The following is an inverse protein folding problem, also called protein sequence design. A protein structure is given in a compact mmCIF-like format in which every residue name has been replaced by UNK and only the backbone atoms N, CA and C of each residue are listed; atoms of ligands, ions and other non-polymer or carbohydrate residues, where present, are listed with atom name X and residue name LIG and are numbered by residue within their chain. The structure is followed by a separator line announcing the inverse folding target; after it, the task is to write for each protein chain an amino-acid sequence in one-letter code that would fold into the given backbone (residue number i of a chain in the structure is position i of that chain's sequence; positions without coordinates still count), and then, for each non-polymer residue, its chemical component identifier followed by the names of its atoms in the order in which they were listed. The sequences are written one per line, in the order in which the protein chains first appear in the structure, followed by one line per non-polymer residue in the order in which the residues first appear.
data_IF_919166310785
#
_entry.id   IF_919166310785
#
_cell.length_a   1.000
_cell.length_b   1.000
_cell.length_c   1.000
_cell.angle_alpha   90.00
_cell.angle_beta   90.00
_cell.angle_gamma   90.00
#
_symmetry.space_group_name_H-M   'P 1'
#
loop_
_entity.id
_entity.type
_entity.pdbx_description
1 polymer ?
#
# COMPACT_ATOMS: atom_id res chain seq x y z
N UNK A 1 28.95 9.40 -13.21
CA UNK A 1 27.81 8.44 -13.28
C UNK A 1 27.57 9.48 -14.10
N UNK A 2 26.80 9.59 -15.40
CA UNK A 2 25.50 10.57 -16.31
C UNK A 2 24.57 10.41 -15.45
N UNK A 3 23.76 11.49 -14.97
CA UNK A 3 22.85 11.60 -14.38
C UNK A 3 21.29 11.28 -15.16
N UNK A 4 20.97 10.97 -16.87
CA UNK A 4 20.32 10.40 -17.46
C UNK A 4 20.42 8.95 -17.53
N UNK A 5 21.38 8.25 -16.98
CA UNK A 5 21.57 6.82 -16.46
C UNK A 5 21.06 6.40 -15.50
N UNK A 6 21.12 6.82 -14.35
CA UNK A 6 20.53 6.90 -13.31
C UNK A 6 18.78 6.89 -13.27
N UNK A 7 18.11 8.19 -14.06
CA UNK A 7 17.00 8.26 -14.58
C UNK A 7 16.29 6.93 -15.07
N UNK A 8 17.05 6.27 -16.11
CA UNK A 8 16.85 5.37 -16.54
C UNK A 8 16.82 3.79 -16.14
N UNK A 9 17.52 4.27 -14.95
CA UNK A 9 17.96 3.14 -13.53
C UNK A 9 16.41 2.79 -12.96
N UNK A 10 15.99 4.24 -12.33
CA UNK A 10 14.86 4.00 -11.49
C UNK A 10 13.69 3.79 -11.94
N UNK A 11 13.54 4.37 -13.40
CA UNK A 11 12.45 4.20 -14.56
C UNK A 11 12.07 2.63 -14.41
N UNK A 12 13.29 1.67 -14.79
CA UNK A 12 13.58 0.28 -15.11
C UNK A 12 12.93 0.03 -13.73
N UNK A 13 13.24 0.34 -12.76
CA UNK A 13 12.70 -0.01 -11.26
C UNK A 13 11.71 -0.07 -11.07
N UNK A 14 10.64 1.24 -11.10
CA UNK A 14 9.70 1.09 -11.43
C UNK A 14 8.38 0.34 -12.56
N UNK A 15 9.04 -0.28 -13.42
CA UNK A 15 8.11 -0.96 -14.57
C UNK A 15 8.37 -2.06 -13.92
N UNK A 16 9.70 -2.90 -13.25
CA UNK A 16 9.31 -3.94 -12.36
C UNK A 16 8.58 -3.85 -11.09
N UNK A 17 8.27 -3.06 -10.08
CA UNK A 17 7.56 -3.41 -9.42
C UNK A 17 6.36 -3.00 -9.65
N UNK A 18 5.66 -2.01 -10.67
CA UNK A 18 4.52 -2.31 -11.60
C UNK A 18 4.15 -3.52 -11.71
N UNK A 19 4.94 -4.28 -12.95
CA UNK A 19 4.89 -5.48 -13.08
C UNK A 19 4.24 -6.86 -11.91
N UNK A 20 5.09 -6.46 -10.55
CA UNK A 20 4.94 -7.30 -9.56
C UNK A 20 3.96 -7.41 -9.27
N UNK A 21 3.14 -5.69 -8.83
CA UNK A 21 2.24 -5.80 -8.34
C UNK A 21 0.82 -6.04 -8.96
N UNK A 22 0.83 -5.76 -10.25
CA UNK A 22 -0.08 -6.61 -11.59
C UNK A 22 -0.14 -8.03 -11.00
N UNK A 23 1.45 -8.86 -11.17
CA UNK A 23 1.12 -10.37 -10.49
C UNK A 23 0.52 -10.77 -9.26
N UNK A 24 1.05 -9.53 -8.31
CA UNK A 24 -0.03 -9.89 -6.73
C UNK A 24 -1.40 -9.65 -6.92
N UNK A 25 -1.26 -8.78 -7.96
CA UNK A 25 -3.03 -8.63 -7.64
C UNK A 25 -3.91 -9.71 -8.50
N UNK A 26 -3.34 -10.11 -9.55
CA UNK A 26 -3.72 -11.62 -10.33
C UNK A 26 -3.82 -12.38 -9.40
N UNK A 27 -2.68 -13.19 -8.37
CA UNK A 27 -2.87 -13.80 -7.64
C UNK A 27 -3.87 -13.82 -6.73
N UNK A 28 -3.85 -12.57 -6.26
CA UNK A 28 -4.44 -12.26 -4.88
C UNK A 28 -6.58 -12.30 -5.38
N UNK A 29 -6.12 -12.15 -6.84
CA UNK A 29 -7.71 -12.80 -7.66
C UNK A 29 -7.98 -14.17 -7.85
N UNK A 30 -7.04 -14.69 -7.95
CA UNK A 30 -7.43 -16.41 -7.57
C UNK A 30 -6.99 -16.99 -6.37
N UNK A 31 -6.67 -16.59 -5.39
CA UNK A 31 -6.56 -17.08 -4.31
C UNK A 31 -7.76 -17.96 -3.38
N UNK A 32 -7.54 -19.15 -3.73
CA UNK A 32 -8.76 -19.83 -2.69
C UNK A 32 -8.58 -20.03 -1.37
N UNK A 33 -7.17 -20.20 -0.79
CA UNK A 33 -6.79 -20.02 0.83
C UNK A 33 -6.49 -18.65 1.37
N UNK A 34 -7.00 -18.37 2.45
CA UNK A 34 -6.79 -17.32 3.26
C UNK A 34 -5.39 -16.83 3.36
N UNK A 35 -4.59 -17.73 3.86
CA UNK A 35 -3.16 -17.40 4.16
C UNK A 35 -2.58 -17.29 2.34
N UNK A 36 -3.23 -17.70 1.49
CA UNK A 36 -2.32 -17.17 0.41
C UNK A 36 -3.63 -15.78 -0.36
N UNK A 37 -3.87 -15.46 0.08
CA UNK A 37 -4.65 -14.37 -0.14
C UNK A 37 -4.16 -12.97 1.01
N UNK A 38 -3.24 -13.66 1.95
CA UNK A 38 -3.01 -12.46 2.80
C UNK A 38 -1.65 -12.12 2.26
N UNK A 39 -0.49 -13.36 2.08
CA UNK A 39 0.52 -13.39 1.37
C UNK A 39 0.63 -12.31 0.07
N UNK A 40 -0.57 -12.56 -0.72
CA UNK A 40 -0.33 -11.79 -2.04
C UNK A 40 -1.04 -10.40 -1.82
N UNK A 41 -1.80 -10.16 -0.51
CA UNK A 41 -2.04 -8.72 -0.50
C UNK A 41 -0.86 -8.27 0.30
N UNK A 42 -0.08 -8.84 1.26
CA UNK A 42 1.27 -8.09 1.50
C UNK A 42 2.34 -7.83 0.11
N UNK A 43 2.68 -8.56 -0.33
CA UNK A 43 3.42 -8.03 -1.77
C UNK A 43 2.78 -7.47 -2.20
N UNK A 44 1.38 -6.92 -2.58
CA UNK A 44 0.62 -6.32 -3.72
C UNK A 44 0.65 -4.43 -2.58
N UNK A 45 0.73 -4.42 -1.42
CA UNK A 45 1.02 -3.35 -0.57
C UNK A 45 2.46 -3.31 -0.27
N UNK A 46 3.37 -4.02 -0.35
CA UNK A 46 4.94 -3.57 -0.70
C UNK A 46 5.21 -2.65 -1.89
N UNK A 47 4.93 -3.89 -2.88
CA UNK A 47 5.01 -3.32 -4.24
C UNK A 47 4.22 -1.79 -4.38
N UNK A 48 3.11 -1.70 -3.87
CA UNK A 48 2.24 0.22 -3.92
C UNK A 48 3.37 1.02 -3.40
N UNK A 49 3.85 0.22 -2.24
CA UNK A 49 4.56 1.46 -1.19
C UNK A 49 6.10 1.63 -1.83
N UNK A 50 6.86 0.85 -2.61
CA UNK A 50 8.00 0.57 -3.41
C UNK A 50 7.68 1.80 -4.82
N UNK A 51 6.53 1.95 -5.60
CA UNK A 51 6.15 2.38 -6.71
C UNK A 51 6.27 3.52 -6.48
N UNK A 52 5.64 4.16 -5.27
CA UNK A 52 5.12 5.52 -4.79
C UNK A 52 6.34 6.38 -4.12
N UNK A 53 7.18 5.72 -3.99
CA UNK A 53 8.89 5.74 -2.84
C UNK A 53 9.45 5.93 -4.57
N UNK A 54 9.91 5.30 -5.10
CA UNK A 54 10.55 5.04 -6.48
C UNK A 54 9.88 6.78 -7.20
N UNK A 55 8.94 6.55 -7.43
CA UNK A 55 8.20 7.40 -7.99
C UNK A 55 8.66 9.22 -7.48
N UNK A 56 8.59 8.87 -6.15
CA UNK A 56 8.78 10.50 -5.46
C UNK A 56 10.48 10.67 -5.48
N UNK A 57 11.14 9.36 -5.97
CA UNK A 57 12.49 9.62 -5.94
C UNK A 57 12.94 10.78 -7.44
N UNK A 58 11.89 9.99 -8.60
CA UNK A 58 12.18 10.36 -9.88
C UNK A 58 11.60 11.65 -10.18
N UNK A 59 10.74 12.01 -9.39
CA UNK A 59 9.86 13.90 -9.27
C UNK A 59 11.28 14.30 -8.80
N UNK A 60 11.72 13.99 -7.50
CA UNK A 60 12.98 15.21 -6.70
C UNK A 60 14.45 14.99 -7.72
N UNK A 61 15.06 13.59 -8.64
CA UNK A 61 16.00 14.01 -9.60
C UNK A 61 15.44 14.80 -10.76
N UNK A 62 14.02 14.91 -11.65
CA UNK A 62 13.33 15.59 -12.05
C UNK A 62 13.52 17.32 -12.39
N UNK A 63 13.00 17.46 -10.88
CA UNK A 63 13.12 18.67 -10.12
C UNK A 63 14.75 19.60 -10.06
N UNK A 64 15.81 18.42 -9.95
CA UNK A 64 17.08 19.16 -9.58
C UNK A 64 17.58 19.30 -10.89
N UNK A 65 17.30 18.44 -12.06
CA UNK A 65 17.76 18.71 -13.49
C UNK A 65 17.69 19.96 -14.01
N UNK A 66 15.82 20.65 -13.65
CA UNK A 66 15.47 21.60 -14.00
C UNK A 66 16.04 23.03 -13.29
N UNK A 67 16.10 22.74 -11.86
CA UNK A 67 17.28 23.88 -11.39
C UNK A 67 18.73 23.90 -11.90
N UNK A 68 19.45 22.79 -11.69
CA UNK A 68 20.58 22.97 -12.90
C UNK A 68 20.45 23.19 -14.06
N UNK A 69 19.54 23.17 -14.77
CA UNK A 69 19.30 23.96 -15.93
C UNK A 69 18.80 25.39 -16.24
N UNK A 70 18.42 25.96 -15.38
CA UNK A 70 18.46 26.93 -15.11
C UNK A 70 19.25 28.05 -13.98
N UNK A 71 20.16 27.42 -13.89
CA UNK A 71 21.64 27.74 -13.66
C UNK A 71 21.73 28.05 -12.14
N UNK A 72 20.80 27.33 -11.15
CA UNK A 72 20.74 27.06 -9.85
C UNK A 72 21.79 25.85 -9.94
N UNK A 73 23.28 26.05 -9.71
CA UNK A 73 24.05 24.94 -8.76
C UNK A 73 23.90 25.15 -7.75
N UNK A 74 23.24 23.69 -6.91
CA UNK A 74 23.90 23.50 -5.71
C UNK A 74 25.09 24.11 -4.83
N UNK A 75 25.38 25.02 -4.23
CA UNK A 75 26.74 25.31 -3.54
C UNK A 75 27.38 24.16 -3.53
N UNK A 76 28.46 24.16 -3.36
CA UNK A 76 29.67 22.55 -3.42
C UNK A 76 29.86 22.84 -1.60
N UNK A 77 28.63 22.57 -1.28
CA UNK A 77 27.79 21.58 0.24
C UNK A 77 28.63 20.26 0.08
N UNK A 78 29.80 20.73 1.60
CA UNK A 78 30.01 19.07 2.00
C UNK A 78 29.55 18.34 1.91
N UNK A 79 29.30 17.29 1.09
CA UNK A 79 28.22 16.36 0.91
C UNK A 79 28.78 15.03 2.30
N UNK A 80 27.54 14.85 3.13
CA UNK A 80 27.35 14.43 4.37
C UNK A 80 28.13 12.31 4.57
N UNK A 81 28.80 12.14 5.19
CA UNK A 81 29.23 10.82 5.27
C UNK A 81 27.72 10.02 4.96
N UNK A 82 27.56 8.85 4.41
CA UNK A 82 26.66 8.24 4.38
C UNK A 82 27.08 6.88 5.44
N UNK A 83 25.83 6.30 6.08
CA UNK A 83 26.03 4.67 7.15
C UNK A 83 25.15 3.88 6.84
N UNK A 84 25.49 2.68 7.37
CA UNK A 84 23.75 1.79 7.36
C UNK A 84 23.62 1.79 8.85
N UNK A 85 22.12 1.70 8.62
CA UNK A 85 21.39 1.52 9.64
C UNK A 85 20.50 -0.30 9.61
N UNK A 86 20.74 -0.71 10.63
CA UNK A 86 20.36 -2.19 10.66
C UNK A 86 19.33 -2.18 11.67
N UNK A 87 18.09 -2.75 12.08
CA UNK A 87 16.49 -2.52 12.99
C UNK A 87 16.93 -4.58 12.96
N UNK A 88 17.23 -4.70 14.06
CA UNK A 88 16.68 -6.61 14.56
C UNK A 88 16.11 -6.21 15.47
N UNK A 89 15.85 -7.75 16.32
CA UNK A 89 14.62 -7.95 17.40
C UNK A 89 13.53 -7.47 17.31
N UNK A 90 12.82 -6.93 16.27
CA UNK A 90 11.61 -5.64 16.29
C UNK A 90 10.34 -6.45 17.19
N UNK A 91 10.33 -5.75 18.67
CA UNK A 91 9.26 -6.21 19.33
C UNK A 91 8.11 -5.69 20.11
N UNK A 92 6.88 -5.62 19.36
CA UNK A 92 5.69 -4.88 19.80
C UNK A 92 4.63 -5.32 20.99
N UNK A 93 4.74 -5.38 21.91
CA UNK A 93 4.05 -6.09 23.31
C UNK A 93 2.69 -5.83 23.09
N UNK A 94 1.74 -6.73 23.20
CA UNK A 94 0.25 -7.08 23.23
C UNK A 94 -0.66 -6.71 24.35
N UNK A 95 -1.68 -6.26 24.21
CA UNK A 95 -2.59 -6.14 25.52
C UNK A 95 -3.87 -6.43 25.41
N UNK A 96 -4.16 -7.71 25.64
CA UNK A 96 -5.22 -8.74 25.44
C UNK A 96 -6.37 -8.49 26.54
N UNK A 97 -7.51 -8.21 26.06
CA UNK A 97 -8.42 -7.90 27.06
C UNK A 97 -9.50 -8.99 27.95
N UNK A 98 -9.48 -8.35 29.00
CA UNK A 98 -10.00 -10.08 29.83
C UNK A 98 -11.18 -10.65 29.25
N UNK A 99 -11.87 -10.27 28.09
CA UNK A 99 -13.16 -10.47 27.14
C UNK A 99 -12.54 -11.82 26.74
N UNK A 100 -11.35 -11.54 25.54
CA UNK A 100 -10.57 -12.07 25.05
C UNK A 100 -9.99 -13.49 25.20
N UNK A 101 -9.43 -13.26 26.98
CA UNK A 101 -8.92 -14.46 27.34
C UNK A 101 -9.51 -15.11 28.06
N UNK A 102 -10.77 -14.80 28.83
CA UNK A 102 -11.45 -15.68 29.89
C UNK A 102 -13.00 -15.98 29.12
N UNK A 103 -13.61 -15.38 28.09
CA UNK A 103 -14.60 -15.57 27.25
C UNK A 103 -15.04 -16.50 26.30
N UNK A 104 -14.31 -16.35 25.34
CA UNK A 104 -13.83 -17.08 24.44
C UNK A 104 -13.19 -18.50 24.66
N UNK A 105 -13.79 -19.48 25.58
CA UNK A 105 -13.13 -20.76 25.74
C UNK A 105 -13.79 -21.44 24.60
N UNK A 106 -12.43 -21.60 23.82
CA UNK A 106 -12.79 -22.07 21.74
C UNK A 106 -12.57 -21.66 20.59
N UNK A 107 -12.43 -20.49 20.67
CA UNK A 107 -12.27 -19.45 19.84
C UNK A 107 -10.82 -18.75 19.98
N UNK A 108 -9.96 -19.14 18.99
CA UNK A 108 -8.71 -18.47 19.13
C UNK A 108 -8.49 -17.23 18.35
N UNK A 109 -9.11 -15.76 17.98
CA UNK A 109 -8.64 -14.85 17.45
C UNK A 109 -7.28 -14.79 17.10
N UNK A 110 -7.01 -15.22 15.65
CA UNK A 110 -5.43 -15.49 15.23
C UNK A 110 -5.91 -13.41 13.89
N UNK A 111 -4.63 -13.15 14.32
CA UNK A 111 -4.74 -12.04 13.57
C UNK A 111 -2.94 -12.40 12.64
N UNK A 112 -2.88 -12.32 11.61
CA UNK A 112 -1.73 -11.99 10.76
C UNK A 112 -1.32 -10.73 10.57
N UNK A 113 0.07 -10.56 10.75
CA UNK A 113 0.57 -9.07 11.32
C UNK A 113 1.82 -9.24 10.80
N UNK A 114 2.28 -7.94 10.19
CA UNK A 114 3.57 -7.88 9.34
C UNK A 114 4.22 -6.21 9.51
N UNK A 115 5.20 -5.70 9.22
CA UNK A 115 5.72 -4.51 9.45
C UNK A 115 6.14 -4.40 7.78
N UNK A 116 5.92 -2.77 7.74
CA UNK A 116 6.83 -2.24 6.66
C UNK A 116 7.27 -1.45 7.00
N UNK A 117 8.63 -1.36 6.71
CA UNK A 117 10.23 0.09 7.10
C UNK A 117 10.27 0.57 6.01
N UNK A 118 10.56 1.88 6.09
CA UNK A 118 10.73 2.62 5.08
C UNK A 118 12.18 3.50 5.65
N UNK A 119 12.94 3.34 4.97
CA UNK A 119 13.97 4.54 5.29
C UNK A 119 14.57 5.36 3.67
N UNK A 120 14.28 6.37 3.09
CA UNK A 120 14.50 6.98 2.33
C UNK A 120 13.41 6.86 1.41
N UNK A 121 13.77 6.14 0.08
CA UNK A 121 12.96 5.25 -0.89
C UNK A 121 13.37 3.69 -0.89
N UNK A 122 14.02 3.20 0.16
CA UNK A 122 13.80 1.76 0.22
C UNK A 122 12.82 1.41 1.24
N UNK A 123 12.20 0.09 0.66
CA UNK A 123 11.08 0.04 1.32
C UNK A 123 11.40 -1.72 1.77
N UNK A 124 11.39 -2.28 2.59
CA UNK A 124 11.39 -3.60 2.97
C UNK A 124 10.29 -4.10 3.79
N UNK A 125 10.12 -5.42 3.73
CA UNK A 125 8.54 -5.81 4.81
C UNK A 125 9.11 -6.97 5.31
N UNK A 126 8.87 -7.20 7.03
CA UNK A 126 8.85 -8.50 7.22
C UNK A 126 8.26 -9.44 7.06
N UNK A 127 8.87 -10.59 7.38
CA UNK A 127 7.57 -11.66 7.36
C UNK A 127 6.20 -11.66 8.20
N UNK A 128 5.15 -12.29 7.50
CA UNK A 128 3.78 -12.42 8.04
C UNK A 128 3.92 -13.22 9.14
N UNK A 129 3.31 -12.74 10.19
CA UNK A 129 3.48 -13.60 11.43
C UNK A 129 2.46 -13.60 12.36
N UNK A 130 1.40 -15.36 12.74
CA UNK A 130 0.34 -15.36 13.04
C UNK A 130 0.15 -15.03 14.48
N UNK A 131 -0.73 -13.79 14.95
CA UNK A 131 -0.75 -13.98 16.74
C UNK A 131 -2.23 -14.24 16.70
N UNK A 132 -1.85 -14.63 18.23
CA UNK A 132 -2.93 -15.52 19.42
C UNK A 132 -3.16 -15.36 20.35
N UNK A 133 -3.81 -15.23 21.08
CA UNK A 133 -3.80 -14.64 22.64
C UNK A 133 -2.74 -15.45 23.78
N UNK A 134 -2.07 -16.57 23.23
CA UNK A 134 -1.26 -16.91 23.73
C UNK A 134 0.27 -16.10 23.65
N UNK A 135 0.15 -15.47 23.06
CA UNK A 135 1.42 -14.87 22.87
C UNK A 135 1.76 -12.88 23.50
N UNK A 136 2.76 -12.70 24.35
CA UNK A 136 2.43 -11.66 25.27
C UNK A 136 3.18 -10.46 23.80
N UNK A 137 3.61 -10.62 22.99
CA UNK A 137 4.13 -9.90 21.87
C UNK A 137 4.62 -10.07 20.53
N UNK A 138 4.36 -9.45 19.65
CA UNK A 138 4.84 -9.93 18.43
C UNK A 138 6.24 -10.04 18.05
N UNK A 139 7.17 -10.70 17.45
CA UNK A 139 8.08 -11.18 17.50
C UNK A 139 8.79 -11.18 15.70
N UNK A 140 9.37 -9.75 15.34
CA UNK A 140 10.04 -9.75 14.23
C UNK A 140 11.24 -10.36 14.00
N UNK A 141 11.80 -11.32 13.74
CA UNK A 141 12.99 -11.61 14.17
C UNK A 141 13.93 -11.49 12.82
N UNK A 142 13.28 -10.42 11.56
CA UNK A 142 14.19 -9.79 10.53
C UNK A 142 15.28 -9.37 10.91
N UNK A 143 16.40 -9.05 10.88
CA UNK A 143 17.62 -8.36 10.53
C UNK A 143 17.29 -7.35 9.25
N UNK A 144 16.84 -6.06 9.30
CA UNK A 144 16.76 -5.46 8.01
C UNK A 144 17.68 -4.22 7.44
N UNK A 145 18.45 -4.19 7.01
CA UNK A 145 19.73 -3.03 6.57
C UNK A 145 19.39 -2.69 5.72
N UNK A 146 19.68 -1.15 5.50
CA UNK A 146 19.52 0.11 5.18
C UNK A 146 20.93 0.41 4.93
N UNK A 147 21.35 0.61 3.55
CA UNK A 147 22.39 1.05 3.30
C UNK A 147 22.58 2.69 2.57
N UNK A 148 23.65 3.10 2.43
CA UNK A 148 23.87 4.57 2.04
C UNK A 148 22.60 5.47 2.85
N UNK A 149 22.98 5.38 4.14
CA UNK A 149 21.93 6.59 4.62
C UNK A 149 22.57 7.37 5.04
N UNK A 150 22.00 8.51 4.79
CA UNK A 150 22.95 10.15 5.44
C UNK A 150 22.11 10.54 6.94
N UNK A 151 22.64 11.48 7.87
CA UNK A 151 22.51 11.47 9.24
C UNK A 151 21.41 12.14 9.57
N UNK A 152 20.53 12.66 8.41
CA UNK A 152 19.19 13.15 8.88
C UNK A 152 18.38 11.95 8.56
N UNK A 153 18.38 10.50 8.67
CA UNK A 153 17.45 9.73 8.17
C UNK A 153 15.85 10.18 9.25
N UNK A 154 15.25 9.19 8.36
CA UNK A 154 14.08 8.59 9.22
C UNK A 154 13.69 7.67 8.71
N UNK A 155 13.30 6.72 9.85
CA UNK A 155 12.84 4.95 9.64
C UNK A 155 11.99 5.32 9.95
N UNK A 156 10.71 4.68 9.28
CA UNK A 156 9.46 4.98 9.38
C UNK A 156 8.87 3.46 9.20
N UNK A 157 7.91 2.69 10.58
CA UNK A 157 7.60 1.60 10.84
C UNK A 157 5.96 1.57 10.65
N UNK A 158 5.88 0.55 9.50
CA UNK A 158 4.10 0.69 9.62
C UNK A 158 3.34 -0.69 10.25
N UNK A 159 2.98 -1.04 11.11
CA UNK A 159 2.50 -2.30 11.75
C UNK A 159 1.17 -2.74 10.68
N UNK A 160 0.99 -3.66 9.72
CA UNK A 160 -0.04 -3.84 9.23
C UNK A 160 -0.45 -5.19 9.98
N UNK A 161 -2.19 -5.19 10.68
CA UNK A 161 -2.53 -6.88 10.88
C UNK A 161 -4.54 -7.01 10.12
N UNK A 162 -4.23 -8.31 9.85
CA UNK A 162 -5.95 -8.61 10.12
C UNK A 162 -6.28 -9.63 10.28
N UNK A 163 -7.36 -9.27 10.94
CA UNK A 163 -8.47 -10.17 11.89
C UNK A 163 -8.43 -11.91 10.87
N UNK A 164 -8.43 -12.94 11.72
CA UNK A 164 -8.02 -14.42 11.06
C UNK A 164 -9.48 -14.74 11.78
N UNK A 165 -10.67 -14.51 11.04
CA UNK A 165 -11.81 -15.33 12.28
C UNK A 165 -11.89 -16.89 11.82
N UNK A 166 -11.44 -17.79 12.32
CA UNK A 166 -11.44 -19.13 12.33
C UNK A 166 -12.81 -19.50 12.53
N UNK A 167 -13.28 -20.03 10.82
CA UNK A 167 -14.67 -20.65 11.08
C UNK A 167 -14.77 -22.00 11.30
N UNK A 168 -14.12 -22.13 12.61
CA UNK A 168 -14.40 -23.41 13.54
C UNK A 168 -15.80 -23.79 14.13
N UNK A 169 -16.77 -22.65 13.57
CA UNK A 169 -18.28 -23.00 14.71
C UNK A 169 -19.17 -23.44 13.49
N UNK A 170 -18.78 -23.88 12.15
CA UNK A 170 -19.93 -24.28 11.39
C UNK A 170 -19.91 -26.20 11.50
N UNK A 171 -19.29 -26.64 12.70
CA UNK A 171 -19.08 -27.40 12.65
C UNK A 171 -19.96 -28.99 13.38
N UNK A 172 -21.60 -27.98 13.49
CA UNK A 172 -22.55 -29.18 13.91
C UNK A 172 -24.11 -28.77 13.15
N UNK A 173 -24.20 -28.44 12.03
CA UNK A 173 -25.71 -28.52 11.99
C UNK A 173 -25.68 -29.17 10.08
N UNK A 174 -25.85 -30.23 10.17
CA UNK A 174 -26.11 -30.63 8.42
C UNK A 174 -27.19 -30.45 7.73
N UNK A 175 -27.19 -30.29 6.61
CA UNK A 175 -28.26 -29.87 5.85
C UNK A 175 -29.57 -30.72 5.70
N UNK A 176 -30.73 -29.49 6.95
CA UNK A 176 -32.08 -30.08 6.44
C UNK A 176 -32.49 -29.79 5.18
N UNK A 177 -32.96 -30.83 3.96
CA UNK A 177 -33.52 -31.01 3.43
C UNK A 177 -34.31 -30.63 3.84
N UNK A 178 -35.34 -29.67 3.20
CA UNK A 178 -36.80 -29.52 3.30
C UNK A 178 -37.43 -29.45 1.82
N UNK A 179 -38.00 -29.75 1.55
CA UNK A 179 -38.57 -30.57 0.21
C UNK A 179 -39.34 -29.36 -0.59
N UNK A 180 -39.37 -29.37 -2.11
CA UNK A 180 -39.92 -29.21 -2.96
C UNK A 180 -41.10 -28.85 -2.72
N UNK A 181 -41.83 -27.24 -2.59
CA UNK A 181 -42.99 -27.42 -3.19
C UNK A 181 -42.91 -26.20 -4.42
N UNK A 182 -43.66 -26.10 -5.34
CA UNK A 182 -43.30 -24.84 -6.60
C UNK A 182 -44.13 -23.72 -6.52
N UNK A 183 -43.73 -22.82 -6.82
CA UNK A 183 -44.55 -21.94 -7.24
C UNK A 183 -44.16 -20.95 -8.42
N UNK A 184 -44.97 -20.50 -9.35
CA UNK A 184 -44.26 -19.93 -11.06
C UNK A 184 -44.15 -18.50 -10.86
N UNK A 185 -43.54 -18.15 -11.44
CA UNK A 185 -44.09 -16.50 -12.96
C UNK A 185 -43.69 -15.27 -11.82
N UNK A 186 -42.62 -14.63 -12.17
CA UNK A 186 -43.14 -12.63 -12.46
C UNK A 186 -41.82 -11.73 -12.49
N UNK A 187 -41.69 -11.46 -13.52
CA UNK A 187 -41.17 -9.85 -13.61
C UNK A 187 -39.45 -9.80 -13.26
N UNK A 188 -38.95 -9.42 -14.31
CA UNK A 188 -38.09 -8.39 -15.46
C UNK A 188 -37.36 -6.99 -14.22
N UNK A 189 -36.60 -6.94 -15.02
CA UNK A 189 -35.85 -5.25 -15.35
C UNK A 189 -34.97 -5.67 -14.29
N UNK A 190 -33.18 -5.61 -14.36
CA UNK A 190 -32.68 -4.72 -15.25
C UNK A 190 -32.03 -3.54 -14.49
N UNK A 191 -30.01 -3.38 -15.49
CA UNK A 191 -29.06 -2.91 -15.21
C UNK A 191 -28.04 -3.48 -14.46
N UNK A 192 -27.02 -3.40 -15.17
CA UNK A 192 -25.65 -3.53 -14.81
C UNK A 192 -25.56 -2.17 -14.14
N UNK A 193 -24.46 -2.23 -13.39
CA UNK A 193 -23.58 -0.79 -12.71
C UNK A 193 -22.30 -0.97 -12.22
N UNK A 194 -21.34 -1.36 -13.28
CA UNK A 194 -19.68 -1.59 -13.28
C UNK A 194 -19.42 -0.18 -13.77
N UNK A 195 -18.25 0.02 -13.19
CA UNK A 195 -17.45 1.33 -13.43
C UNK A 195 -17.46 2.67 -12.78
N UNK A 196 -16.09 2.60 -11.61
CA UNK A 196 -15.65 4.33 -11.50
C UNK A 196 -14.15 3.40 -10.94
N UNK A 197 -13.64 4.01 -12.28
CA UNK A 197 -12.40 4.39 -11.74
C UNK A 197 -11.86 5.09 -13.48
N UNK A 198 -10.55 5.98 -13.79
CA UNK A 198 -10.22 6.32 -15.18
C UNK A 198 -11.01 6.63 -15.75
N UNK A 199 -10.44 8.27 -16.93
CA UNK A 199 -9.62 8.91 -16.58
C UNK A 199 -9.76 9.81 -17.14
N UNK A 200 -8.96 11.17 -16.45
CA UNK A 200 -8.46 12.24 -17.00
C UNK A 200 -7.17 12.17 -18.08
N UNK A 201 -7.57 12.52 -19.15
CA UNK A 201 -6.86 12.70 -20.16
C UNK A 201 -7.78 12.99 -21.52
N UNK A 202 -7.54 14.42 -21.98
CA UNK A 202 -6.85 14.91 -23.35
C UNK A 202 -7.28 14.70 -24.43
N UNK A 203 -7.68 15.67 -24.88
CA UNK A 203 -7.16 16.49 -26.39
C UNK A 203 -8.60 16.13 -27.64
N UNK A 204 -8.69 17.37 -28.32
CA UNK A 204 -9.36 17.28 -29.80
C UNK A 204 -10.80 16.83 -29.83
N UNK A 205 -11.31 17.12 -30.85
CA UNK A 205 -11.18 18.68 -32.15
C UNK A 205 -12.68 18.99 -31.93
N UNK A 206 -12.88 20.51 -32.78
CA UNK A 206 -13.68 21.28 -33.62
C UNK A 206 -15.47 20.91 -32.79
N UNK A 207 -15.95 22.04 -33.38
CA UNK A 207 -16.50 23.04 -33.38
C UNK A 207 -17.96 23.66 -33.07
N UNK A 208 -18.64 25.09 -33.05
CA UNK A 208 -18.62 25.58 -33.30
C UNK A 208 -19.78 27.06 -32.61
N UNK A 209 -19.44 28.05 -32.28
CA UNK A 209 -20.65 29.12 -31.93
C UNK A 209 -21.03 29.87 -30.96
N UNK A 210 -20.12 31.16 -31.26
CA UNK A 210 -21.07 31.98 -30.74
C UNK A 210 -20.80 33.01 -29.30
N UNK A 211 -20.74 33.98 -29.10
CA UNK A 211 -20.09 34.96 -28.49
C UNK A 211 -21.00 35.28 -26.79
N UNK A 212 -20.20 35.07 -25.55
CA UNK A 212 -21.18 35.67 -24.31
C UNK A 212 -19.55 35.75 -23.56
N UNK A 213 -19.46 37.06 -23.18
CA UNK A 213 -18.75 37.94 -22.22
C UNK A 213 -19.34 37.31 -20.96
N UNK A 214 -17.95 37.20 -20.41
CA UNK A 214 -18.35 37.69 -18.87
C UNK A 214 -16.97 37.19 -17.84
N UNK A 215 -16.46 37.97 -17.35
CA UNK A 215 -14.79 37.65 -16.32
C UNK A 215 -15.64 37.68 -15.27
N UNK A 216 -14.48 36.40 -14.37
CA UNK A 216 -14.57 36.50 -13.11
C UNK A 216 -13.83 37.21 -12.46
N UNK A 217 -14.08 37.75 -11.27
CA UNK A 217 -13.41 38.93 -10.52
C UNK A 217 -12.19 37.92 -9.66
N UNK A 218 -11.34 38.80 -9.53
CA UNK A 218 -10.04 38.42 -8.64
C UNK A 218 -10.64 38.93 -7.22
N UNK A 219 -10.71 38.36 -6.60
CA UNK A 219 -10.52 38.75 -4.92
C UNK A 219 -9.09 38.04 -3.94
N UNK A 220 -8.87 39.19 -3.27
CA UNK A 220 -7.80 38.67 -2.42
C UNK A 220 -7.58 37.95 -1.27
N UNK A 221 -6.74 37.40 -0.81
CA UNK A 221 -6.18 36.83 0.41
C UNK A 221 -7.27 37.23 1.83
N UNK A 222 -7.15 36.88 2.34
CA UNK A 222 -6.80 37.34 4.23
C UNK A 222 -6.65 36.24 4.72
N UNK A 223 -5.76 36.59 5.57
CA UNK A 223 -4.86 35.52 6.51
C UNK A 223 -5.94 35.73 8.08
N UNK A 224 -5.22 34.62 8.85
CA UNK A 224 -5.56 34.47 10.51
C UNK A 224 -7.00 34.49 10.92
N UNK A 225 -6.76 33.49 11.50
CA UNK A 225 -7.04 33.06 12.99
C UNK A 225 -7.10 31.29 13.03
#
# INVERSE_FOLDING_TARGET
MNENSQEKEVLKQIEREVRMQEGASKLLAACSQREQALEASKSLLTCNARILALLSQLQRMRKAQILQREGFSPNEDIVPCTGKVALSDLRIPLMWKDSEYFKNKGELHRCAVFCLLQCGTEIQGTDLVMVDRTLTDICLEDTIIFSDVGPGFQLRVELYSSCVIDEFTLGTIGPRKIGRLGGSLGCSSGKKIRAAFESAGICGSTSSGGPGSLSPPLCRELSTL
#
